data_IF_262258458514
#
_entry.id   IF_262258458514
#
_cell.length_a   1.000
_cell.length_b   1.000
_cell.length_c   1.000
_cell.angle_alpha   90.00
_cell.angle_beta   90.00
_cell.angle_gamma   90.00
#
_symmetry.space_group_name_H-M   'P 1'
#
loop_
_entity.id
_entity.type
_entity.pdbx_description
1 polymer ?
#
# COMPACT_ATOMS: atom_id res chain seq x y z
N UNK A 1 9.28 32.45 13.00
CA UNK A 1 10.02 33.19 11.17
C UNK A 1 8.94 32.37 10.33
N UNK A 2 8.87 32.84 9.36
CA UNK A 2 8.06 32.19 7.88
C UNK A 2 9.18 31.85 7.46
N UNK A 3 8.52 30.55 6.27
CA UNK A 3 9.89 30.10 5.35
C UNK A 3 10.00 31.34 4.24
N UNK A 4 9.19 32.11 4.16
CA UNK A 4 9.47 33.40 3.27
C UNK A 4 10.75 34.15 3.71
N UNK A 5 10.73 34.07 4.95
CA UNK A 5 11.30 35.14 5.35
C UNK A 5 13.02 34.96 5.50
N UNK A 6 12.91 33.08 5.13
CA UNK A 6 14.16 32.72 5.01
C UNK A 6 14.89 33.27 4.14
N UNK A 7 16.54 33.21 3.49
CA UNK A 7 17.26 33.50 2.58
C UNK A 7 16.58 32.26 1.34
N UNK A 8 16.91 32.76 -0.17
CA UNK A 8 15.91 31.94 -1.12
C UNK A 8 16.30 30.48 -1.11
N UNK A 9 18.01 30.44 -0.82
CA UNK A 9 19.00 28.76 -0.97
C UNK A 9 18.26 28.33 0.39
N UNK A 10 17.69 28.40 1.30
CA UNK A 10 17.70 27.45 2.82
C UNK A 10 16.08 27.41 2.75
N UNK A 11 15.14 27.93 1.77
CA UNK A 11 13.88 27.75 1.75
C UNK A 11 13.73 26.22 0.72
N UNK A 12 12.63 25.27 2.07
CA UNK A 12 12.45 24.27 1.17
C UNK A 12 12.35 23.58 -0.72
N UNK A 13 11.67 24.40 -1.22
CA UNK A 13 11.16 24.42 -2.72
C UNK A 13 12.98 24.20 -3.68
N UNK A 14 13.44 25.61 -2.54
CA UNK A 14 14.91 26.13 -3.49
C UNK A 14 15.87 24.91 -3.56
N UNK A 15 15.68 24.19 -2.27
CA UNK A 15 16.88 23.41 -1.81
C UNK A 15 16.50 22.11 -2.94
N UNK A 16 15.24 21.41 -2.68
CA UNK A 16 14.95 20.26 -3.56
C UNK A 16 15.65 20.61 -4.63
N UNK A 17 14.82 22.08 -5.65
CA UNK A 17 15.62 22.06 -6.65
C UNK A 17 17.20 22.02 -6.79
N UNK A 18 18.07 22.34 -6.13
CA UNK A 18 19.31 22.52 -6.06
C UNK A 18 20.18 21.70 -5.31
N UNK A 19 19.61 20.62 -4.51
CA UNK A 19 20.15 19.53 -3.94
C UNK A 19 19.52 18.17 -3.87
N UNK A 20 18.04 17.92 -4.68
CA UNK A 20 17.27 17.01 -4.17
C UNK A 20 16.53 16.74 -3.31
N UNK A 21 15.36 16.11 -3.19
CA UNK A 21 14.63 15.63 -1.76
C UNK A 21 15.58 15.04 -0.91
N UNK A 22 16.54 14.07 -1.12
CA UNK A 22 17.65 13.53 -0.25
C UNK A 22 18.06 14.84 0.96
N UNK A 23 18.03 15.84 0.38
CA UNK A 23 19.06 16.76 0.89
C UNK A 23 17.72 17.77 2.14
N UNK A 24 16.37 17.04 2.42
CA UNK A 24 15.84 17.70 3.02
C UNK A 24 15.21 16.70 4.19
N UNK A 25 14.64 17.06 5.52
CA UNK A 25 14.21 16.78 6.39
C UNK A 25 12.48 16.43 6.21
N UNK A 26 12.00 14.90 6.85
CA UNK A 26 10.69 14.78 6.35
C UNK A 26 9.41 15.49 6.48
N UNK A 27 9.85 16.87 7.85
CA UNK A 27 8.91 17.86 7.89
C UNK A 27 8.78 19.04 6.85
N UNK A 28 10.05 19.03 5.77
CA UNK A 28 10.06 20.38 5.16
C UNK A 28 9.78 19.49 3.74
N UNK A 29 10.02 18.06 3.23
CA UNK A 29 8.96 17.58 2.10
C UNK A 29 7.79 17.33 2.41
N UNK A 30 7.06 17.19 3.48
CA UNK A 30 5.61 17.49 3.88
C UNK A 30 4.98 18.50 3.81
N UNK A 31 6.30 19.88 4.14
CA UNK A 31 5.74 20.99 4.05
C UNK A 31 5.49 21.51 2.85
N UNK A 32 6.28 21.33 1.30
CA UNK A 32 5.95 21.54 0.14
C UNK A 32 4.48 20.83 -0.34
N UNK A 33 4.28 19.60 0.01
CA UNK A 33 3.12 19.16 -0.18
C UNK A 33 1.66 20.28 0.69
N UNK A 34 1.66 20.67 1.84
CA UNK A 34 1.24 21.94 2.32
C UNK A 34 1.36 23.04 2.08
N UNK A 35 1.86 22.91 1.44
CA UNK A 35 2.44 24.31 0.46
C UNK A 35 2.41 26.00 1.05
N UNK A 36 1.50 25.61 2.41
CA UNK A 36 0.86 27.05 3.18
C UNK A 36 0.78 26.57 4.43
N UNK A 37 1.24 27.59 5.47
CA UNK A 37 0.95 27.30 6.68
C UNK A 37 -0.23 28.22 7.34
N UNK A 38 -0.71 27.99 8.71
CA UNK A 38 -1.51 29.01 8.96
C UNK A 38 -0.90 30.32 9.97
N UNK A 39 -1.77 31.44 9.89
CA UNK A 39 -1.22 32.13 11.01
C UNK A 39 -0.64 32.04 12.32
N UNK A 40 0.50 32.48 12.39
CA UNK A 40 1.16 32.34 13.10
C UNK A 40 1.93 30.80 13.27
N UNK A 41 2.09 29.93 12.22
CA UNK A 41 2.11 28.52 12.22
C UNK A 41 3.27 28.43 10.47
N UNK A 42 4.07 28.06 10.41
CA UNK A 42 4.29 28.03 8.64
C UNK A 42 4.38 27.12 8.76
N UNK A 43 4.20 26.88 7.37
CA UNK A 43 4.28 24.91 6.65
C UNK A 43 5.06 24.28 7.58
N UNK A 44 6.56 24.49 7.52
CA UNK A 44 7.29 23.72 8.28
C UNK A 44 6.91 22.96 9.71
N UNK A 45 6.91 23.96 10.41
CA UNK A 45 6.10 23.82 11.47
C UNK A 45 4.75 23.24 11.65
N UNK A 46 3.86 23.44 10.90
CA UNK A 46 2.34 22.68 10.72
C UNK A 46 2.61 21.32 10.76
N UNK A 47 3.87 20.65 9.43
CA UNK A 47 4.29 19.30 9.28
C UNK A 47 4.91 18.88 10.27
N UNK A 48 5.62 19.62 10.94
CA UNK A 48 6.04 18.67 12.13
C UNK A 48 5.39 18.36 13.20
N UNK A 49 4.56 19.37 13.25
CA UNK A 49 3.00 18.95 14.34
C UNK A 49 2.37 18.13 13.81
N UNK A 50 2.04 17.87 12.56
CA UNK A 50 1.30 16.77 11.97
C UNK A 50 2.24 15.58 12.13
N UNK A 51 3.38 15.28 11.84
CA UNK A 51 4.17 14.12 12.24
C UNK A 51 3.89 13.98 13.34
N UNK A 52 4.59 14.80 14.54
CA UNK A 52 4.52 14.02 15.81
C UNK A 52 3.29 13.96 16.48
N UNK A 53 1.90 14.48 15.68
CA UNK A 53 0.46 14.22 16.32
C UNK A 53 0.23 12.42 16.17
N UNK A 54 0.82 12.18 14.81
CA UNK A 54 0.75 10.82 13.84
C UNK A 54 1.41 9.80 14.82
N UNK A 55 2.51 10.33 15.63
CA UNK A 55 3.69 8.91 16.21
C UNK A 55 5.10 9.07 15.25
N UNK A 56 4.81 9.65 14.27
CA UNK A 56 5.70 9.63 13.35
C UNK A 56 5.17 9.94 11.61
N UNK A 57 6.26 10.05 11.23
CA UNK A 57 5.84 9.56 9.43
C UNK A 57 5.20 8.63 8.86
N UNK A 58 5.56 7.01 9.26
CA UNK A 58 4.83 6.16 8.52
C UNK A 58 3.44 6.04 9.12
N UNK A 59 2.48 6.75 10.67
CA UNK A 59 1.57 6.33 11.12
C UNK A 59 0.84 7.27 9.95
N UNK A 60 1.53 8.58 9.99
CA UNK A 60 0.61 9.71 9.16
C UNK A 60 0.70 9.40 7.98
N UNK A 61 1.59 8.66 7.29
CA UNK A 61 1.45 7.80 5.93
C UNK A 61 -0.23 6.92 5.95
N UNK A 62 -0.44 6.73 6.65
CA UNK A 62 -1.60 5.94 7.27
C UNK A 62 -3.18 6.45 7.26
N UNK A 63 -2.66 7.57 7.68
CA UNK A 63 -3.90 7.92 8.16
C UNK A 63 -5.22 8.67 7.55
N UNK A 64 -6.32 7.94 7.75
CA UNK A 64 -7.43 8.99 6.88
C UNK A 64 -7.44 10.50 6.45
N UNK A 65 -8.20 10.34 5.68
CA UNK A 65 -8.15 12.04 5.05
C UNK A 65 -9.15 12.63 6.06
N UNK A 66 -10.50 12.03 6.56
CA UNK A 66 -10.80 12.44 7.34
C UNK A 66 -9.96 12.85 8.86
N UNK A 67 -9.32 12.40 8.99
CA UNK A 67 -8.11 12.19 10.38
C UNK A 67 -7.10 13.61 10.00
N UNK A 68 -6.96 13.62 9.10
CA UNK A 68 -6.13 14.70 8.69
C UNK A 68 -7.02 16.42 9.00
N UNK A 69 -8.42 16.40 8.17
CA UNK A 69 -9.07 17.32 8.32
C UNK A 69 -9.80 17.92 9.54
N UNK A 70 -9.70 17.29 10.65
CA UNK A 70 -9.50 17.55 11.56
C UNK A 70 -8.78 18.24 12.13
N UNK A 71 -7.28 18.19 11.72
CA UNK A 71 -6.18 19.25 12.12
C UNK A 71 -6.03 20.46 12.02
N UNK A 72 -5.96 21.31 12.95
CA UNK A 72 -5.53 23.06 12.82
C UNK A 72 -5.02 23.21 11.63
N UNK A 73 -5.36 23.90 10.51
CA UNK A 73 -4.68 24.18 9.62
C UNK A 73 -4.61 23.46 8.00
N UNK A 74 -5.23 22.41 8.59
CA UNK A 74 -5.48 20.94 7.03
C UNK A 74 -6.58 20.93 7.00
N UNK A 75 -7.30 22.04 5.49
CA UNK A 75 -8.29 21.61 5.17
C UNK A 75 -8.18 20.27 3.99
N UNK A 76 -9.67 20.37 3.48
CA UNK A 76 -9.75 19.15 2.91
C UNK A 76 -8.38 19.15 1.46
N UNK A 77 -8.38 20.21 1.10
CA UNK A 77 -7.09 20.38 -0.15
C UNK A 77 -5.95 19.81 0.66
N UNK A 78 -5.56 20.38 1.30
CA UNK A 78 -4.21 19.97 1.96
C UNK A 78 -3.86 18.46 2.16
N UNK A 79 -4.90 17.82 3.36
CA UNK A 79 -5.30 16.26 3.46
C UNK A 79 -5.12 15.52 2.14
N UNK A 80 -6.24 16.18 0.84
CA UNK A 80 -6.02 15.46 0.12
C UNK A 80 -4.73 14.96 -1.07
N UNK A 81 -3.80 16.21 -0.62
CA UNK A 81 -2.64 16.59 -1.44
C UNK A 81 -1.45 15.33 -0.59
N UNK A 82 -1.55 15.30 0.91
CA UNK A 82 -0.82 14.77 1.24
C UNK A 82 -1.28 12.79 1.31
N UNK A 83 -2.74 12.51 1.45
CA UNK A 83 -3.18 11.24 1.08
C UNK A 83 -2.08 11.01 -0.13
N UNK A 84 -2.86 11.49 -1.47
CA UNK A 84 -2.20 11.41 -2.78
C UNK A 84 -1.05 11.57 -3.07
N UNK A 85 0.10 11.78 -2.15
CA UNK A 85 1.37 11.59 -2.57
C UNK A 85 2.22 10.55 -1.73
N UNK A 86 1.45 10.20 -0.53
CA UNK A 86 1.45 8.81 -0.11
C UNK A 86 1.22 7.85 -0.52
N UNK A 87 0.04 8.11 -1.42
CA UNK A 87 -0.70 6.60 -2.44
C UNK A 87 0.54 6.69 -3.68
N UNK A 88 0.95 7.49 -4.59
CA UNK A 88 1.44 7.93 -5.13
C UNK A 88 2.64 6.96 -4.89
N UNK A 89 3.54 7.39 -3.82
CA UNK A 89 4.70 7.06 -3.47
C UNK A 89 4.59 5.47 -2.98
N UNK A 90 3.59 4.44 -2.85
CA UNK A 90 3.41 3.37 -2.62
C UNK A 90 3.24 2.63 -3.96
N UNK A 91 2.60 3.11 -4.88
CA UNK A 91 2.63 3.08 -6.28
C UNK A 91 3.76 2.85 -7.05
N UNK A 92 4.42 3.52 -6.77
CA UNK A 92 5.76 4.26 -7.72
C UNK A 92 6.90 3.20 -7.27
N UNK A 93 6.75 2.39 -6.12
CA UNK A 93 7.74 0.94 -5.87
C UNK A 93 7.47 0.37 -7.32
N UNK A 94 8.33 -0.23 -7.92
CA UNK A 94 8.65 -0.99 -8.85
C UNK A 94 8.08 -2.59 -8.03
N UNK A 95 7.48 -3.31 -8.41
CA UNK A 95 7.41 -4.88 -8.31
C UNK A 95 8.69 -5.15 -7.64
N UNK A 96 9.07 -5.59 -6.54
CA UNK A 96 10.47 -6.08 -5.98
C UNK A 96 10.96 -6.38 -7.07
N UNK A 97 12.17 -5.25 -7.31
CA UNK A 97 13.25 -5.80 -8.72
C UNK A 97 13.80 -7.17 -8.26
N UNK A 98 13.48 -8.29 -8.87
CA UNK A 98 14.21 -9.76 -8.60
C UNK A 98 13.10 -10.54 -8.53
N UNK A 99 11.73 -10.52 -8.88
CA UNK A 99 11.16 -11.86 -8.50
C UNK A 99 10.75 -11.78 -10.14
N UNK A 100 11.83 -12.78 -10.51
CA UNK A 100 11.66 -13.38 -11.94
C UNK A 100 10.60 -14.87 -11.98
N UNK A 101 10.43 -15.10 -10.99
CA UNK A 101 8.86 -15.70 -10.96
C UNK A 101 8.48 -16.45 -9.50
N UNK A 102 7.79 -16.62 -9.27
CA UNK A 102 6.68 -17.10 -7.93
C UNK A 102 6.83 -18.63 -7.89
N UNK A 103 8.18 -18.95 -7.50
CA UNK A 103 8.74 -20.41 -7.11
C UNK A 103 8.20 -21.02 -5.99
N UNK A 104 8.05 -19.71 -5.28
CA UNK A 104 7.57 -20.12 -3.90
C UNK A 104 6.87 -19.54 -3.22
N UNK A 105 6.37 -19.68 -1.94
CA UNK A 105 5.79 -19.11 -0.78
C UNK A 105 6.16 -17.59 -0.54
N UNK A 106 7.71 -17.12 -0.39
CA UNK A 106 8.16 -16.31 0.03
C UNK A 106 8.41 -15.24 -1.14
N UNK A 107 8.35 -15.95 -2.86
CA UNK A 107 8.85 -15.31 -3.32
C UNK A 107 7.24 -14.09 -3.92
N UNK A 108 5.98 -15.11 -3.99
CA UNK A 108 4.96 -14.79 -3.47
C UNK A 108 4.57 -13.32 -2.79
N UNK A 109 5.15 -13.88 -1.35
CA UNK A 109 5.04 -12.53 0.11
C UNK A 109 5.85 -11.23 -0.41
N UNK A 110 6.87 -11.50 -1.25
CA UNK A 110 7.76 -10.64 -2.15
C UNK A 110 6.97 -9.71 -2.68
N UNK A 111 6.11 -10.14 -3.64
CA UNK A 111 5.42 -9.82 -4.68
C UNK A 111 4.46 -8.83 -4.26
N UNK A 112 3.55 -9.26 -2.98
CA UNK A 112 2.73 -8.62 -3.23
C UNK A 112 2.54 -7.94 -2.20
N UNK A 113 3.66 -7.87 -1.18
CA UNK A 113 3.78 -6.53 0.10
C UNK A 113 3.79 -5.23 -0.13
N UNK A 114 4.36 -4.98 -1.30
CA UNK A 114 4.60 -3.12 -1.30
C UNK A 114 2.90 -3.33 -1.68
N UNK A 115 2.53 -3.91 -1.87
CA UNK A 115 0.78 -3.18 -2.21
C UNK A 115 0.18 -3.55 -0.84
N UNK A 116 0.37 -4.16 -0.48
CA UNK A 116 -0.53 -4.29 1.21
C UNK A 116 0.22 -3.69 2.68
N UNK A 117 1.42 -3.64 2.26
CA UNK A 117 1.84 -3.00 3.65
C UNK A 117 1.61 -1.30 3.93
N UNK A 118 1.10 -1.02 5.04
CA UNK A 118 0.97 0.04 5.23
C UNK A 118 -0.75 0.26 5.15
N UNK A 119 -1.47 -0.54 4.71
CA UNK A 119 -2.67 -0.36 4.47
C UNK A 119 -3.50 -0.95 6.07
N UNK A 120 -4.48 -0.08 6.36
CA UNK A 120 -5.10 0.47 7.56
C UNK A 120 -6.79 -0.68 7.62
N UNK A 121 -7.05 -0.94 6.31
CA UNK A 121 -8.17 -2.13 6.21
C UNK A 121 -7.76 -2.93 5.36
N UNK A 122 -8.45 -4.27 5.77
CA UNK A 122 -7.86 -5.41 5.12
C UNK A 122 -8.25 -5.78 3.45
N UNK A 123 -6.80 -5.75 3.12
CA UNK A 123 -7.26 -5.79 0.95
C UNK A 123 -6.70 -7.58 0.36
N UNK A 124 -7.07 -7.36 -0.63
CA UNK A 124 -6.18 -8.54 -1.12
C UNK A 124 -5.29 -7.99 -2.41
N UNK A 125 -4.70 -8.62 -2.67
CA UNK A 125 -3.71 -9.00 -3.61
C UNK A 125 -3.57 -10.29 -4.48
N UNK A 126 -4.16 -10.49 -5.73
CA UNK A 126 -4.07 -11.21 -6.65
C UNK A 126 -2.57 -11.09 -7.57
N UNK A 127 -1.37 -12.16 -7.81
CA UNK A 127 -0.22 -12.00 -8.58
C UNK A 127 -0.52 -13.06 -9.32
N UNK A 128 -0.95 -12.63 -10.56
CA UNK A 128 -0.87 -13.61 -11.65
C UNK A 128 0.78 -13.83 -12.18
N UNK A 129 0.62 -14.98 -13.21
CA UNK A 129 2.23 -15.98 -13.27
C UNK A 129 1.52 -16.28 -14.77
N UNK A 130 2.44 -16.49 -15.43
CA UNK A 130 2.25 -17.59 -16.52
C UNK A 130 2.47 -18.98 -16.16
N UNK A 131 2.85 -19.54 -17.29
CA UNK A 131 3.06 -20.88 -16.87
C UNK A 131 4.46 -21.24 -16.43
N UNK A 132 5.78 -20.52 -16.72
CA UNK A 132 7.05 -20.87 -15.62
C UNK A 132 6.60 -19.86 -14.53
N UNK A 133 5.70 -19.22 -14.23
CA UNK A 133 5.71 -18.48 -12.69
C UNK A 133 6.08 -17.43 -12.64
N UNK A 134 6.27 -16.69 -14.16
CA UNK A 134 6.91 -15.38 -14.22
C UNK A 134 5.56 -14.46 -14.24
N UNK A 135 5.70 -13.62 -12.99
CA UNK A 135 4.87 -12.30 -12.68
C UNK A 135 4.27 -11.59 -14.26
N UNK A 136 3.08 -11.85 -14.52
CA UNK A 136 2.49 -10.78 -15.66
C UNK A 136 2.27 -9.76 -14.81
N UNK A 137 1.42 -9.93 -13.43
CA UNK A 137 0.93 -8.87 -13.41
C UNK A 137 0.19 -9.03 -11.66
N UNK A 138 0.52 -8.15 -10.89
CA UNK A 138 -0.08 -8.20 -9.73
C UNK A 138 -0.78 -6.84 -9.33
N UNK A 139 -2.15 -6.92 -8.40
CA UNK A 139 -3.26 -6.18 -8.84
C UNK A 139 -3.92 -6.23 -7.13
N UNK A 140 -3.84 -4.65 -6.76
CA UNK A 140 -5.03 -5.06 -5.62
C UNK A 140 -6.35 -5.06 -5.42
N UNK A 141 -7.00 -5.98 -5.44
CA UNK A 141 -8.30 -6.11 -5.35
C UNK A 141 -9.46 -5.17 -4.78
N UNK A 142 -10.23 -4.65 -5.25
CA UNK A 142 -10.84 -3.48 -4.61
C UNK A 142 -12.12 -4.48 -4.04
N UNK A 143 -12.81 -4.71 -3.19
CA UNK A 143 -14.42 -5.01 -2.51
C UNK A 143 -14.97 -5.07 -2.61
N UNK A 144 -15.95 -6.06 -3.68
CA UNK A 144 -16.99 -5.86 -4.12
C UNK A 144 -18.22 -5.64 -3.48
N UNK A 145 -19.09 -4.35 -3.25
CA UNK A 145 -19.74 -3.60 -2.78
C UNK A 145 -21.24 -4.78 -1.93
N UNK A 146 -20.89 -5.91 -2.77
CA UNK A 146 -21.95 -7.34 -1.91
C UNK A 146 -21.26 -7.64 -0.54
N UNK A 147 -21.96 -7.61 0.65
CA UNK A 147 -21.44 -7.23 2.13
C UNK A 147 -21.31 -8.72 2.59
N UNK A 148 -21.13 -10.39 1.87
CA UNK A 148 -21.11 -11.48 2.40
C UNK A 148 -19.46 -12.05 1.77
N UNK A 149 -18.45 -11.81 1.15
CA UNK A 149 -17.54 -12.45 1.35
C UNK A 149 -15.99 -11.20 0.48
N UNK A 150 -15.29 -11.24 1.25
CA UNK A 150 -14.29 -10.17 0.63
C UNK A 150 -13.88 -10.09 -0.28
N UNK A 151 -13.72 -11.64 -0.95
CA UNK A 151 -13.08 -11.61 -2.64
C UNK A 151 -14.28 -12.56 -3.35
N UNK A 152 -14.37 -11.55 -4.10
CA UNK A 152 -15.39 -12.70 -5.36
C UNK A 152 -14.77 -13.11 -6.23
N UNK A 153 -14.83 -14.90 -5.69
CA UNK A 153 -13.95 -15.63 -6.55
C UNK A 153 -14.33 -15.48 -8.08
N UNK A 154 -15.42 -15.47 -8.21
CA UNK A 154 -15.54 -14.54 -9.46
C UNK A 154 -14.55 -13.81 -10.57
N UNK A 155 -14.67 -12.46 -9.86
CA UNK A 155 -13.86 -11.62 -10.18
C UNK A 155 -12.87 -11.74 -10.36
N UNK A 156 -11.84 -12.31 -9.19
CA UNK A 156 -10.47 -12.65 -9.56
C UNK A 156 -10.18 -13.54 -10.46
N UNK A 157 -11.15 -15.01 -10.39
CA UNK A 157 -10.32 -15.70 -11.19
C UNK A 157 -10.26 -15.16 -13.29
N UNK A 158 -12.10 -14.59 -12.57
CA UNK A 158 -11.73 -14.04 -14.15
C UNK A 158 -11.02 -12.85 -14.62
N UNK A 159 -10.16 -11.82 -13.72
CA UNK A 159 -9.40 -11.52 -13.56
C UNK A 159 -7.87 -12.67 -14.07
N UNK A 160 -7.47 -13.18 -13.49
CA UNK A 160 -6.59 -14.06 -13.66
C UNK A 160 -6.28 -14.12 -15.30
N UNK A 161 -7.83 -14.93 -15.53
CA UNK A 161 -7.64 -15.46 -16.90
C UNK A 161 -7.80 -14.05 -17.91
N UNK A 162 -8.16 -13.15 -17.77
CA UNK A 162 -8.39 -12.01 -18.68
C UNK A 162 -7.08 -11.39 -19.02
N UNK A 163 -5.98 -11.38 -17.58
CA UNK A 163 -4.28 -11.04 -17.89
C UNK A 163 -3.71 -12.77 -18.95
N UNK A 164 -4.59 -13.03 -19.22
CA UNK A 164 -3.75 -14.59 -19.79
C UNK A 164 -3.14 -15.56 -18.93
N UNK A 165 -3.53 -15.70 -17.50
CA UNK A 165 -2.59 -16.68 -16.38
C UNK A 165 -2.37 -17.61 -16.76
N UNK A 166 -1.68 -18.31 -16.31
CA UNK A 166 -1.90 -20.23 -16.31
C UNK A 166 -1.96 -20.52 -14.89
N UNK A 167 -1.19 -19.00 -13.87
CA UNK A 167 -1.06 -19.36 -12.67
C UNK A 167 -1.20 -18.22 -11.51
N UNK A 168 -1.52 -18.48 -10.64
CA UNK A 168 -2.01 -17.32 -9.72
C UNK A 168 -2.02 -17.62 -8.20
N UNK A 169 -0.97 -16.65 -7.23
CA UNK A 169 -1.34 -16.55 -5.87
C UNK A 169 -2.02 -15.71 -5.47
N UNK A 170 -2.71 -15.77 -3.84
CA UNK A 170 -2.79 -14.57 -3.33
C UNK A 170 -2.67 -14.26 -2.61
N UNK A 171 -2.74 -13.09 -1.52
CA UNK A 171 -2.42 -12.41 -0.65
C UNK A 171 -3.39 -11.33 -0.04
N UNK A 172 -3.56 -11.39 1.22
CA UNK A 172 -4.22 -10.47 2.26
C UNK A 172 -3.26 -9.89 3.19
N UNK A 173 -3.81 -8.48 3.54
CA UNK A 173 -2.81 -8.13 4.79
C UNK A 173 -3.73 -8.01 6.04
N UNK A 174 -3.24 -8.51 7.35
CA UNK A 174 -3.67 -8.41 8.77
C UNK A 174 -3.44 -6.97 9.20
N UNK A 175 -4.17 -5.55 8.94
CA UNK A 175 -3.95 -4.55 9.77
C UNK A 175 -3.86 -4.37 11.35
N UNK A 176 -4.36 -5.47 12.00
CA UNK A 176 -3.63 -6.11 13.45
C UNK A 176 -2.79 -6.22 13.96
N UNK A 177 -1.79 -6.87 12.47
CA UNK A 177 -0.15 -7.41 12.98
C UNK A 177 -0.33 -8.86 13.48
N UNK A 178 -1.29 -9.58 13.14
CA UNK A 178 -1.05 -10.80 13.36
C UNK A 178 -1.42 -11.93 12.22
N UNK A 179 -0.26 -12.15 11.97
CA UNK A 179 -0.03 -13.49 10.86
C UNK A 179 -1.08 -14.61 11.08
N UNK A 180 -1.65 -14.81 11.91
CA UNK A 180 -2.53 -16.25 12.04
C UNK A 180 -3.72 -16.08 11.10
N UNK A 181 -3.73 -17.13 10.20
CA UNK A 181 -4.70 -17.25 9.37
C UNK A 181 -6.28 -18.03 10.12
N UNK A 182 -7.40 -16.83 9.77
CA UNK A 182 -8.72 -16.98 10.78
C UNK A 182 -9.21 -18.19 9.47
N UNK A 183 -10.46 -19.06 10.32
CA UNK A 183 -10.90 -20.05 9.52
C UNK A 183 -11.49 -19.58 8.49
N UNK A 184 -12.12 -18.53 8.10
CA UNK A 184 -12.51 -18.05 6.74
C UNK A 184 -11.23 -17.83 5.55
N UNK A 185 -10.08 -17.57 5.80
CA UNK A 185 -8.71 -17.89 4.98
C UNK A 185 -8.80 -19.05 5.06
N UNK A 186 -8.71 -20.17 5.54
CA UNK A 186 -8.82 -21.66 4.82
C UNK A 186 -9.92 -21.85 4.15
N UNK A 187 -10.66 -21.60 4.99
CA UNK A 187 -11.93 -21.73 3.33
C UNK A 187 -12.17 -21.33 2.44
N UNK A 188 -11.84 -19.73 2.50
CA UNK A 188 -11.05 -19.17 0.87
C UNK A 188 -10.45 -20.07 -0.13
N UNK A 189 -9.04 -20.12 0.94
CA UNK A 189 -7.97 -21.04 -0.02
C UNK A 189 -8.31 -22.15 -0.69
N UNK A 190 -9.23 -22.63 0.26
CA UNK A 190 -9.82 -24.43 -0.09
C UNK A 190 -10.54 -23.74 -1.55
N UNK A 191 -11.52 -23.13 -1.55
CA UNK A 191 -12.74 -22.88 -2.86
C UNK A 191 -11.76 -22.34 -4.07
N UNK A 192 -10.48 -21.58 -3.63
CA UNK A 192 -9.70 -21.05 -5.07
C UNK A 192 -8.66 -22.00 -5.36
N UNK A 193 -8.36 -22.94 -4.51
CA UNK A 193 -7.71 -24.33 -4.99
C UNK A 193 -8.36 -25.20 -5.93
N UNK A 194 -9.59 -25.40 -5.84
CA UNK A 194 -10.76 -26.20 -6.11
C UNK A 194 -11.12 -25.52 -7.38
N UNK A 195 -11.45 -23.78 -7.31
CA UNK A 195 -12.13 -23.39 -8.46
C UNK A 195 -10.79 -23.00 -9.36
N UNK A 196 -9.84 -23.08 -9.52
CA UNK A 196 -8.37 -22.86 -9.76
C UNK A 196 -8.07 -24.11 -10.99
N UNK A 197 -8.42 -25.28 -10.33
CA UNK A 197 -8.25 -26.54 -10.84
C UNK A 197 -9.28 -27.45 -11.93
N UNK A 198 -10.70 -26.16 -11.44
CA UNK A 198 -11.74 -26.65 -12.80
C UNK A 198 -11.45 -25.80 -13.89
N UNK A 199 -11.09 -24.57 -13.51
CA UNK A 199 -10.13 -23.55 -15.23
C UNK A 199 -9.17 -24.53 -15.20
N UNK A 200 -8.34 -25.31 -15.22
CA UNK A 200 -7.12 -25.46 -15.58
C UNK A 200 -6.05 -24.58 -15.33
N UNK A 201 -6.17 -23.86 -13.94
CA UNK A 201 -5.32 -23.02 -13.74
C UNK A 201 -4.44 -23.49 -12.23
N UNK A 202 -3.47 -22.84 -12.47
CA UNK A 202 -2.32 -23.66 -11.47
C UNK A 202 -2.51 -22.58 -10.30
N UNK A 203 -2.78 -22.57 -9.20
CA UNK A 203 -2.92 -22.42 -7.78
C UNK A 203 -1.66 -22.35 -6.84
N UNK A 204 -0.77 -21.34 -6.79
CA UNK A 204 0.20 -21.32 -6.33
C UNK A 204 0.34 -21.15 -4.73
N UNK A 205 -0.32 -20.66 -3.93
CA UNK A 205 -0.88 -20.27 -2.52
C UNK A 205 -1.46 -19.38 -1.93
N UNK A 206 -1.62 -19.12 -0.87
CA UNK A 206 -2.11 -17.90 0.03
C UNK A 206 -1.30 -17.12 1.15
N UNK A 207 -0.97 -16.25 1.36
CA UNK A 207 -0.47 -16.12 1.99
C UNK A 207 -0.38 -14.15 3.18
N UNK A 208 -1.00 -14.36 4.10
CA UNK A 208 -1.37 -13.04 5.12
C UNK A 208 0.46 -12.59 5.16
N UNK A 209 -0.34 -10.88 5.15
CA UNK A 209 0.83 -10.10 4.94
C UNK A 209 0.90 -8.49 6.18
N UNK A 210 1.63 -9.42 7.09
CA UNK A 210 1.43 -8.11 8.08
C UNK A 210 2.77 -6.46 7.26
N UNK A 211 3.14 -5.77 8.55
CA UNK A 211 3.83 -4.36 8.20
C UNK A 211 5.07 -5.49 8.32
N UNK A 212 5.30 -6.36 9.42
CA UNK A 212 6.56 -6.62 9.73
C UNK A 212 7.18 -8.14 9.02
N UNK A 213 6.33 -9.19 8.48
CA UNK A 213 5.82 -10.15 8.60
C UNK A 213 4.84 -10.97 7.64
N UNK A 214 4.94 -11.94 7.14
CA UNK A 214 4.22 -12.88 6.39
C UNK A 214 4.34 -14.10 7.28
N UNK A 215 3.14 -15.04 6.48
CA UNK A 215 2.62 -15.89 7.07
C UNK A 215 1.90 -17.15 5.82
N UNK A 216 2.19 -18.40 5.62
CA UNK A 216 1.14 -18.99 4.51
C UNK A 216 -0.12 -19.35 5.29
N UNK A 217 -1.26 -19.45 4.17
CA UNK A 217 -2.43 -19.74 5.00
C UNK A 217 -2.44 -21.08 4.93
N UNK A 218 -2.11 -22.18 5.67
CA UNK A 218 -2.65 -24.13 5.29
C UNK A 218 -3.82 -24.02 5.49
N UNK A 219 -4.51 -24.97 4.46
CA UNK A 219 -5.94 -25.21 4.66
C UNK A 219 -5.78 -26.07 5.59
N UNK A 220 -7.68 -26.44 6.23
CA UNK A 220 -7.98 -27.12 7.18
C UNK A 220 -7.76 -28.75 6.96
#
# INVERSE_FOLDING_TARGET
MRVKDLPARERPRERVLAAGAEALADRELLALLLGSGTPGCDAVDLAGRLIARHGGLYELSRADPQELIGQPGVGPAKAARVCAAFHLGRRARPPAAGVSGVTSTAALAEAAAPLLRGLRGERVVVVVCDGNAAVLRARLLTQGTSGHSPLGLRDLLGYVLRCGGSAFGVAHNHPDGNPEPSADDRRVTTRLRESAALLGLRFLDHVIITDETWRRVVDA
#
